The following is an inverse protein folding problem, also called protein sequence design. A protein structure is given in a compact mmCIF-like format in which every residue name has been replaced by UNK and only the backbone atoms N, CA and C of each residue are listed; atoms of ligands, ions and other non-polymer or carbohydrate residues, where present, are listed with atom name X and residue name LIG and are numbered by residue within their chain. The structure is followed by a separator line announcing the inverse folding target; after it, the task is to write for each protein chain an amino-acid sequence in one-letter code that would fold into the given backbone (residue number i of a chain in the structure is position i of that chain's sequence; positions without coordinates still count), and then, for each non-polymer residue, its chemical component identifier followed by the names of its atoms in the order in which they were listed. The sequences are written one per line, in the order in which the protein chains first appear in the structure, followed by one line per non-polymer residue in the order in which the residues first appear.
data_IF_723889287192
#
_entry.id   IF_723889287192
#
_cell.length_a   1.000
_cell.length_b   1.000
_cell.length_c   1.000
_cell.angle_alpha   90.00
_cell.angle_beta   90.00
_cell.angle_gamma   90.00
#
_symmetry.space_group_name_H-M   'P 1'
#
loop_
_entity.id
_entity.type
_entity.pdbx_description
1 polymer ?
#
# COMPACT_ATOMS: atom_id res chain seq x y z
N UNK A 1 -7.32 -2.09 -18.04
CA UNK A 1 -8.26 -2.34 -16.85
C UNK A 1 -9.26 -1.55 -16.74
N UNK A 2 -9.95 -1.77 -16.08
CA UNK A 2 -11.40 -0.83 -16.25
C UNK A 2 -10.95 0.00 -14.96
N UNK A 3 -10.22 -0.05 -13.84
CA UNK A 3 -9.78 1.10 -12.58
C UNK A 3 -10.89 0.96 -11.87
N UNK A 4 -12.04 -0.55 -11.83
CA UNK A 4 -13.04 0.19 -10.69
C UNK A 4 -12.72 -0.47 -9.04
N UNK A 5 -11.63 -1.14 -9.51
CA UNK A 5 -10.67 -1.80 -7.70
C UNK A 5 -9.65 -0.30 -7.32
N UNK A 6 -9.12 0.62 -8.04
CA UNK A 6 -8.04 1.43 -7.48
C UNK A 6 -8.49 2.55 -6.38
N UNK A 7 -8.30 2.44 -5.44
CA UNK A 7 -8.60 3.31 -4.35
C UNK A 7 -8.04 4.40 -4.41
N UNK A 8 -6.64 4.09 -5.08
CA UNK A 8 -5.72 5.65 -4.92
C UNK A 8 -4.48 5.19 -5.66
N UNK A 9 -4.03 6.35 -6.40
CA UNK A 9 -2.77 6.06 -7.10
C UNK A 9 -1.68 7.13 -6.88
N UNK A 10 -0.42 7.30 -6.76
CA UNK A 10 0.27 8.19 -7.07
C UNK A 10 1.23 7.45 -7.87
N UNK A 11 2.87 8.83 -8.25
CA UNK A 11 3.66 8.51 -9.12
C UNK A 11 4.27 7.21 -8.76
N UNK A 12 4.48 6.48 -7.99
CA UNK A 12 5.25 5.67 -7.50
C UNK A 12 4.54 4.08 -7.12
N UNK A 13 3.31 4.46 -6.91
CA UNK A 13 2.34 3.58 -5.82
C UNK A 13 0.87 3.83 -6.39
N UNK A 14 0.42 2.33 -6.27
CA UNK A 14 -1.22 2.15 -6.66
C UNK A 14 -1.51 0.94 -5.04
N UNK A 15 -3.19 2.12 -5.05
CA UNK A 15 -3.43 1.68 -4.03
C UNK A 15 -4.69 0.88 -4.25
N UNK A 16 -5.29 -0.36 -4.43
CA UNK A 16 -6.84 -0.96 -5.01
C UNK A 16 -7.01 -2.54 -4.14
N UNK A 17 -8.20 -2.98 -4.07
CA UNK A 17 -8.69 -4.16 -3.69
C UNK A 17 -8.52 -5.60 -4.88
N UNK A 18 -7.34 -6.40 -3.76
CA UNK A 18 -7.24 -7.40 -4.76
C UNK A 18 -8.70 -8.40 -5.47
N UNK A 19 -8.38 -8.43 -6.44
CA UNK A 19 -9.70 -9.53 -6.78
C UNK A 19 -10.34 -10.56 -6.06
N UNK A 20 -8.88 -11.34 -5.46
CA UNK A 20 -9.37 -12.26 -4.50
C UNK A 20 -9.32 -11.63 -2.58
N UNK A 21 -9.71 -10.50 -2.29
CA UNK A 21 -10.10 -9.70 -0.99
C UNK A 21 -10.74 -10.91 -0.41
N UNK A 22 -10.22 -11.23 0.65
CA UNK A 22 -10.71 -12.45 2.15
C UNK A 22 -11.54 -11.41 2.99
N UNK A 23 -11.26 -10.36 3.22
CA UNK A 23 -11.63 -9.40 4.42
C UNK A 23 -12.41 -8.03 3.54
N UNK A 24 -13.51 -7.67 4.20
CA UNK A 24 -14.48 -6.62 4.00
C UNK A 24 -13.91 -5.18 3.19
N UNK A 25 -12.49 -5.06 3.85
CA UNK A 25 -12.01 -3.49 3.52
C UNK A 25 -10.58 -4.22 3.01
N UNK A 26 -10.11 -5.00 2.54
CA UNK A 26 -8.39 -5.43 2.27
C UNK A 26 -8.47 -4.23 0.98
N UNK A 27 -7.26 -4.04 1.29
CA UNK A 27 -6.63 -2.84 0.21
C UNK A 27 -5.17 -3.23 0.32
N UNK A 28 -4.29 -3.38 -0.90
CA UNK A 28 -3.04 -3.60 -1.46
C UNK A 28 -2.38 -2.93 -1.95
N UNK A 29 -1.51 -1.97 -1.63
CA UNK A 29 -0.62 -1.51 -2.39
C UNK A 29 0.38 -2.08 -2.71
N UNK A 30 0.73 -1.86 -4.35
CA UNK A 30 1.76 -2.24 -4.64
C UNK A 30 2.98 -1.01 -5.57
N UNK A 31 3.72 -0.90 -5.32
CA UNK A 31 4.64 -0.22 -6.21
C UNK A 31 4.76 -0.36 -7.70
N UNK A 32 4.28 0.92 -8.39
CA UNK A 32 4.13 0.70 -9.95
C UNK A 32 5.36 0.41 -10.56
N UNK A 33 6.65 0.25 -10.52
CA UNK A 33 8.05 -0.15 -10.66
C UNK A 33 8.25 -1.91 -9.85
N UNK A 34 8.87 -2.56 -10.70
CA UNK A 34 9.31 -3.16 -9.69
C UNK A 34 10.50 -3.48 -8.66
N UNK A 35 9.81 -3.65 -7.60
CA UNK A 35 10.48 -2.68 -6.41
C UNK A 35 10.77 -4.43 -5.31
N UNK A 36 12.30 -5.51 -5.24
CA UNK A 36 11.71 -6.21 -4.16
C UNK A 36 11.46 -6.01 -2.44
N UNK A 37 12.29 -4.95 -2.28
CA UNK A 37 12.05 -4.93 -0.83
C UNK A 37 12.20 -3.55 -0.91
N UNK A 38 12.09 -2.47 0.57
CA UNK A 38 11.95 -1.44 0.89
C UNK A 38 14.03 -0.68 0.94
N UNK A 39 15.00 -1.40 0.46
CA UNK A 39 15.90 -1.49 0.31
C UNK A 39 16.51 -0.77 -0.94
N UNK A 40 15.30 -0.81 -1.96
CA UNK A 40 14.88 -0.45 -3.77
C UNK A 40 14.49 0.64 -3.83
N UNK A 41 14.15 1.48 -2.68
CA UNK A 41 13.33 2.71 -2.79
C UNK A 41 14.47 3.58 -2.98
N UNK A 42 13.61 4.96 -3.46
CA UNK A 42 14.57 5.95 -3.62
C UNK A 42 13.36 7.05 -2.52
N UNK A 43 14.28 8.03 -2.45
CA UNK A 43 13.80 9.29 -1.43
C UNK A 43 11.83 9.52 -2.31
N UNK A 44 12.10 9.79 -3.17
CA UNK A 44 10.44 9.86 -3.78
C UNK A 44 9.58 8.56 -3.12
N UNK A 45 10.12 7.53 -3.55
CA UNK A 45 9.11 6.29 -3.45
C UNK A 45 9.29 6.02 -2.04
N UNK A 46 9.85 6.81 -0.92
CA UNK A 46 9.51 6.80 0.55
C UNK A 46 8.52 7.56 0.41
N UNK A 47 8.64 8.70 0.21
CA UNK A 47 7.37 10.12 0.48
C UNK A 47 5.95 9.88 -0.32
N UNK A 48 6.30 9.16 -0.96
CA UNK A 48 5.22 8.53 -1.85
C UNK A 48 4.33 7.50 -1.28
N UNK A 49 5.25 6.68 -0.82
CA UNK A 49 4.38 5.37 0.18
C UNK A 49 3.89 6.07 1.30
N UNK A 50 4.22 7.38 2.01
CA UNK A 50 3.84 7.83 3.08
C UNK A 50 2.46 8.59 2.56
N UNK A 51 2.56 9.03 1.66
CA UNK A 51 1.17 10.07 0.89
C UNK A 51 0.47 8.40 0.99
N UNK A 52 0.34 7.63 0.33
CA UNK A 52 -0.71 6.84 0.07
C UNK A 52 -0.83 6.14 1.16
N UNK A 53 -0.43 5.88 1.95
CA UNK A 53 -0.98 5.52 3.20
C UNK A 53 -1.58 6.20 4.06
N UNK A 54 -0.96 7.22 4.38
CA UNK A 54 -1.64 8.26 5.01
C UNK A 54 -3.15 8.60 3.98
N UNK A 55 -3.34 8.78 2.76
CA UNK A 55 -4.23 8.60 2.14
C UNK A 55 -5.95 8.12 2.23
N UNK A 56 -5.23 6.60 2.17
CA UNK A 56 -5.52 4.90 2.55
C UNK A 56 -6.34 5.13 4.23
N UNK A 57 -5.26 5.63 5.11
CA UNK A 57 -6.01 5.76 6.53
C UNK A 57 -6.70 6.62 6.28
N UNK A 58 -6.68 7.72 6.38
CA UNK A 58 -7.63 9.37 6.20
C UNK A 58 -9.00 8.76 5.90
N UNK A 59 -9.11 7.87 4.39
CA UNK A 59 -10.53 7.69 3.76
C UNK A 59 -11.05 6.65 4.15
N UNK A 60 -10.31 5.78 5.10
CA UNK A 60 -11.15 4.82 6.18
C UNK A 60 -11.23 5.21 7.24
N UNK A 61 -10.73 6.47 7.76
CA UNK A 61 -11.64 7.42 8.99
C UNK A 61 -12.79 7.57 8.79
N UNK A 62 -12.75 8.35 7.65
CA UNK A 62 -13.86 9.21 7.38
C UNK A 62 -15.10 8.44 7.04
N UNK A 63 -14.69 7.18 6.61
CA UNK A 63 -15.51 5.90 5.82
C UNK A 63 -16.60 5.47 7.33
N UNK A 64 -16.29 5.74 8.09
CA UNK A 64 -17.25 4.86 8.73
C UNK A 64 -17.14 6.09 10.14
N UNK A 65 -16.46 7.48 10.33
CA UNK A 65 -16.51 8.63 11.25
C UNK A 65 -15.44 8.10 12.55
N UNK A 66 -15.17 6.98 12.80
CA UNK A 66 -13.84 6.64 13.83
C UNK A 66 -12.14 6.13 13.16
N UNK A 67 -11.36 5.96 14.08
CA UNK A 67 -10.16 5.45 13.60
C UNK A 67 -10.59 3.87 13.88
N UNK A 68 -10.44 3.79 12.47
CA UNK A 68 -10.55 1.82 11.77
C UNK A 68 -9.35 1.14 12.10
N UNK A 69 -9.39 0.00 12.89
CA UNK A 69 -8.83 -0.85 13.73
C UNK A 69 -8.13 -1.86 12.29
N UNK A 70 -6.73 -1.67 12.26
CA UNK A 70 -6.31 -3.05 10.75
C UNK A 70 -5.34 -3.45 11.36
N UNK A 71 -4.93 -4.34 10.43
CA UNK A 71 -3.68 -5.15 10.39
C UNK A 71 -3.03 -4.88 8.78
N UNK A 72 -1.57 -4.40 9.00
CA UNK A 72 -0.98 -4.17 7.97
C UNK A 72 0.27 -5.45 8.37
N UNK A 73 0.68 -5.56 7.18
CA UNK A 73 1.68 -6.86 6.93
C UNK A 73 2.33 -6.61 5.45
N UNK A 74 3.90 -6.62 5.65
CA UNK A 74 4.57 -6.31 4.43
C UNK A 74 4.96 -7.63 4.01
N UNK A 75 4.77 -7.49 2.50
CA UNK A 75 4.88 -8.73 1.76
C UNK A 75 6.78 -8.36 1.08
N UNK A 76 7.66 -8.45 1.11
CA UNK A 76 8.87 -8.19 0.69
C UNK A 76 9.64 -9.32 0.31
N UNK A 77 10.93 -9.39 -0.02
CA UNK A 77 11.77 -10.79 -0.53
C UNK A 77 12.52 -11.02 0.70
N UNK A 78 12.46 -12.27 0.70
CA UNK A 78 13.09 -12.93 2.15
C UNK A 78 14.71 -12.32 2.51
N UNK A 79 14.92 -11.81 3.91
CA UNK A 79 16.19 -11.05 3.76
C UNK A 79 17.23 -12.66 4.32
N UNK A 80 18.49 -12.46 3.77
CA UNK A 80 19.50 -13.25 3.91
C UNK A 80 20.44 -13.00 5.70
N UNK A 81 19.42 -12.45 6.69
CA UNK A 81 19.97 -11.92 7.92
C UNK A 81 20.82 -10.97 8.71
N UNK A 82 21.75 -10.13 7.36
CA UNK A 82 22.58 -9.79 7.26
C UNK A 82 22.59 -7.96 7.59
N UNK A 83 21.40 -7.82 7.22
CA UNK A 83 21.06 -6.74 7.69
C UNK A 83 20.95 -5.17 6.62
N UNK A 84 21.40 -5.63 5.46
CA UNK A 84 21.57 -4.79 4.38
C UNK A 84 20.56 -4.75 3.25
#
# INVERSE_FOLDING_TARGET
SDGRRIISSNDSFTAFIPFFARYAYEVHIYANRHLPSFNGFSEKEEIDLAIILKTLMMKFDNLFGFTLPYIMAIHQQPTDGTGK
#
